data_IF_059730227094
#
_entry.id   IF_059730227094
#
_cell.length_a   1.000
_cell.length_b   1.000
_cell.length_c   1.000
_cell.angle_alpha   90.00
_cell.angle_beta   90.00
_cell.angle_gamma   90.00
#
_symmetry.space_group_name_H-M   'P 1'
#
loop_
_entity.id
_entity.type
_entity.pdbx_description
1 polymer ?
#
# COMPACT_ATOMS: atom_id res chain seq x y z
N UNK A 1 -28.77 30.75 -1.15
CA UNK A 1 -27.46 31.30 -2.17
C UNK A 1 -26.36 29.58 -2.05
N UNK A 2 -26.66 29.35 -3.45
CA UNK A 2 -25.98 27.95 -4.05
C UNK A 2 -24.26 28.39 -3.72
N UNK A 3 -23.91 27.41 -3.06
CA UNK A 3 -22.19 27.31 -3.22
C UNK A 3 -22.35 26.05 -3.65
N UNK A 4 -21.84 26.19 -4.88
CA UNK A 4 -21.03 25.05 -6.26
C UNK A 4 -19.43 24.70 -5.17
N UNK A 5 -18.96 23.31 -4.79
CA UNK A 5 -18.43 22.73 -4.49
C UNK A 5 -17.21 22.38 -6.17
N UNK A 6 -16.17 22.99 -5.85
CA UNK A 6 -15.30 22.39 -7.26
C UNK A 6 -14.94 20.80 -7.37
N UNK A 7 -15.14 20.68 -8.23
CA UNK A 7 -14.84 18.86 -8.62
C UNK A 7 -13.27 18.76 -7.94
N UNK A 8 -12.97 17.71 -7.01
CA UNK A 8 -12.06 17.09 -6.37
C UNK A 8 -11.26 16.02 -7.43
N UNK A 9 -10.14 16.59 -8.20
CA UNK A 9 -9.87 15.82 -9.35
C UNK A 9 -8.96 14.39 -8.68
N UNK A 10 -8.96 13.59 -9.78
CA UNK A 10 -9.04 11.80 -9.85
C UNK A 10 -7.36 11.76 -9.43
N UNK A 11 -7.21 10.93 -9.01
CA UNK A 11 -5.83 9.82 -8.03
C UNK A 11 -5.64 8.62 -8.82
N UNK A 12 -4.31 8.43 -8.87
CA UNK A 12 -4.08 6.91 -9.13
C UNK A 12 -4.66 5.88 -8.24
N UNK A 13 -5.33 4.93 -8.40
CA UNK A 13 -6.07 3.99 -7.48
C UNK A 13 -5.94 2.27 -8.23
N UNK A 14 -5.66 1.58 -7.27
CA UNK A 14 -4.93 0.24 -7.73
C UNK A 14 -5.71 -0.74 -6.73
N UNK A 15 -5.65 -1.87 -6.20
CA UNK A 15 -5.77 -3.20 -5.21
C UNK A 15 -5.22 -4.56 -6.53
N UNK A 16 -4.32 -4.90 -6.28
CA UNK A 16 -3.58 -6.45 -6.53
C UNK A 16 -2.58 -6.50 -5.57
N UNK A 17 -2.88 -8.28 -4.96
CA UNK A 17 -2.23 -8.58 -4.08
C UNK A 17 -0.97 -9.20 -5.21
N UNK A 18 0.37 -8.62 -4.85
CA UNK A 18 1.68 -9.27 -5.56
C UNK A 18 2.32 -10.62 -4.21
N UNK A 19 2.68 -11.71 -4.84
CA UNK A 19 2.94 -12.53 -3.87
C UNK A 19 4.64 -12.54 -4.21
N UNK A 20 5.72 -12.40 -2.84
CA UNK A 20 7.14 -12.34 -3.15
C UNK A 20 7.87 -13.86 -2.88
N UNK A 21 7.76 -14.36 -3.71
CA UNK A 21 8.91 -15.90 -3.48
C UNK A 21 10.54 -15.23 -3.56
N UNK A 22 11.26 -15.22 -2.55
CA UNK A 22 12.72 -14.87 -2.50
C UNK A 22 14.01 -15.68 -2.85
N UNK A 23 15.03 -15.51 -3.53
CA UNK A 23 15.88 -16.25 -3.88
C UNK A 23 17.33 -16.25 -3.01
N UNK A 24 17.79 -17.69 -2.37
CA UNK A 24 19.09 -18.00 -2.07
C UNK A 24 20.38 -17.39 -2.99
N UNK A 25 21.07 -16.33 -3.32
CA UNK A 25 22.60 -16.51 -3.07
C UNK A 25 23.49 -15.19 -3.02
N UNK A 26 24.42 -14.91 -2.97
CA UNK A 26 25.04 -13.43 -2.13
C UNK A 26 25.15 -12.52 -3.51
N UNK A 27 25.37 -11.37 -3.42
CA UNK A 27 24.99 -10.15 -4.43
C UNK A 27 26.70 -10.19 -4.97
N UNK A 28 26.59 -10.16 -6.75
CA UNK A 28 27.69 -10.01 -7.31
C UNK A 28 27.53 -8.22 -7.73
N UNK A 29 28.24 -7.63 -8.29
CA UNK A 29 29.03 -6.21 -8.34
C UNK A 29 27.75 -5.85 -9.73
N UNK A 30 27.19 -5.10 -10.04
CA UNK A 30 26.44 -4.01 -10.93
C UNK A 30 27.40 -4.12 -12.42
N UNK A 31 26.47 -4.48 -13.67
CA UNK A 31 27.00 -4.04 -15.08
C UNK A 31 26.37 -2.58 -15.08
N UNK A 32 27.14 -1.64 -15.80
CA UNK A 32 27.07 -0.61 -16.16
C UNK A 32 26.25 -0.58 -17.88
N UNK A 33 25.17 -0.13 -18.15
CA UNK A 33 24.22 -0.06 -19.27
C UNK A 33 23.60 1.20 -19.48
N UNK A 34 24.11 2.29 -20.48
CA UNK A 34 24.21 3.24 -20.68
C UNK A 34 22.72 3.46 -21.76
N UNK A 35 21.77 4.12 -21.88
CA UNK A 35 21.07 4.24 -22.46
C UNK A 35 20.56 5.69 -22.92
N UNK A 36 20.74 5.74 -24.46
CA UNK A 36 20.68 6.66 -24.99
C UNK A 36 18.91 7.58 -25.20
N UNK A 37 19.13 9.01 -24.56
CA UNK A 37 18.03 9.43 -24.32
C UNK A 37 17.28 10.02 -25.89
N UNK A 38 15.94 9.83 -26.29
CA UNK A 38 15.37 10.22 -27.21
C UNK A 38 14.34 10.90 -26.54
N UNK A 39 13.71 12.24 -27.16
CA UNK A 39 13.51 13.11 -27.19
C UNK A 39 11.95 13.41 -27.77
N UNK A 40 10.60 13.29 -26.98
CA UNK A 40 9.59 13.94 -27.94
C UNK A 40 8.51 13.00 -27.26
N UNK A 41 7.40 14.43 -26.66
CA UNK A 41 6.53 14.94 -26.90
C UNK A 41 5.37 15.11 -25.71
N UNK A 42 5.40 16.15 -25.10
CA UNK A 42 4.49 16.80 -24.55
C UNK A 42 2.96 16.47 -24.23
N UNK A 43 2.31 15.40 -23.59
CA UNK A 43 1.51 14.74 -23.46
C UNK A 43 0.23 14.82 -21.54
N UNK A 44 0.25 16.99 -21.77
CA UNK A 44 -0.25 17.39 -20.82
C UNK A 44 -1.73 17.07 -20.96
N UNK A 45 -2.00 16.22 -20.71
CA UNK A 45 -3.72 15.77 -20.85
C UNK A 45 -4.26 14.90 -19.78
N UNK A 46 -4.92 14.92 -18.87
CA UNK A 46 -5.29 14.81 -17.01
C UNK A 46 -7.16 14.36 -17.26
N UNK A 47 -7.13 13.40 -18.19
CA UNK A 47 -7.65 12.26 -18.21
C UNK A 47 -8.20 11.18 -18.14
N UNK A 48 -7.71 10.47 -16.77
CA UNK A 48 -7.76 9.34 -16.67
C UNK A 48 -8.80 7.96 -15.87
N UNK A 49 -8.85 6.98 -16.21
CA UNK A 49 -10.06 5.95 -15.82
C UNK A 49 -8.85 4.99 -15.22
N UNK A 50 -9.40 4.51 -13.46
CA UNK A 50 -8.76 4.00 -12.81
C UNK A 50 -9.09 2.20 -13.39
N UNK A 51 -8.12 1.69 -12.79
CA UNK A 51 -8.51 0.13 -12.70
C UNK A 51 -8.10 -0.49 -14.14
N UNK A 52 -7.23 0.31 -15.11
CA UNK A 52 -7.53 -0.50 -16.26
C UNK A 52 -5.91 -1.37 -16.42
N UNK A 53 -4.87 -1.46 -15.44
CA UNK A 53 -3.71 -1.95 -15.87
C UNK A 53 -3.90 -3.13 -14.78
N UNK A 54 -3.87 -4.39 -15.38
CA UNK A 54 -3.45 -5.55 -14.60
C UNK A 54 -2.44 -5.67 -14.10
N UNK A 55 -2.64 -6.89 -12.79
CA UNK A 55 -0.96 -6.91 -12.00
C UNK A 55 0.59 -7.22 -12.71
N UNK A 56 0.39 -7.93 -13.76
CA UNK A 56 1.39 -8.87 -14.81
C UNK A 56 2.16 -7.11 -15.45
N UNK A 57 1.28 -6.31 -15.96
CA UNK A 57 1.81 -4.86 -16.60
C UNK A 57 2.63 -3.86 -15.28
N UNK A 58 2.18 -4.28 -14.22
CA UNK A 58 2.72 -3.16 -12.69
C UNK A 58 4.02 -4.18 -12.89
N UNK A 59 3.94 -5.87 -12.82
CA UNK A 59 5.29 -6.32 -12.66
C UNK A 59 6.55 -6.22 -14.08
N UNK A 60 6.01 -6.28 -14.75
CA UNK A 60 6.24 -5.94 -16.05
C UNK A 60 7.18 -4.77 -16.44
N UNK A 61 5.88 -3.49 -16.17
CA UNK A 61 6.53 -1.96 -15.66
C UNK A 61 7.93 -2.20 -14.86
N UNK A 62 8.12 -2.84 -13.96
CA UNK A 62 9.50 -2.73 -13.14
C UNK A 62 10.51 -3.85 -13.22
N UNK A 63 11.29 -4.22 -14.63
CA UNK A 63 11.71 -5.55 -14.68
C UNK A 63 13.01 -5.32 -13.48
N UNK A 64 13.43 -4.81 -13.46
CA UNK A 64 14.11 -4.57 -11.77
C UNK A 64 13.72 -5.35 -10.66
N UNK A 65 12.36 -5.87 -10.21
CA UNK A 65 11.88 -6.64 -9.39
C UNK A 65 12.36 -8.00 -9.73
N UNK A 66 12.67 -8.39 -10.79
CA UNK A 66 13.46 -9.77 -10.92
C UNK A 66 14.29 -10.12 -10.42
N UNK A 67 15.59 -9.01 -10.54
CA UNK A 67 16.56 -9.03 -9.52
C UNK A 67 16.90 -9.47 -8.29
N UNK A 68 15.71 -9.02 -7.68
CA UNK A 68 15.55 -9.10 -6.19
C UNK A 68 14.50 -10.04 -5.65
N UNK A 69 13.44 -10.51 -6.11
CA UNK A 69 12.31 -11.18 -6.11
C UNK A 69 11.95 -12.13 -6.98
N UNK A 70 11.59 -13.55 -7.25
CA UNK A 70 10.65 -13.96 -7.91
C UNK A 70 9.00 -14.10 -7.58
N UNK A 71 8.56 -12.60 -8.40
CA UNK A 71 7.17 -12.03 -7.99
C UNK A 71 6.28 -12.55 -9.08
N UNK A 72 5.34 -13.13 -8.07
CA UNK A 72 4.09 -13.70 -8.47
C UNK A 72 2.79 -12.85 -8.43
N UNK A 73 1.93 -12.56 -9.32
CA UNK A 73 1.29 -11.46 -9.41
C UNK A 73 -0.80 -11.49 -9.44
N UNK A 74 -1.35 -11.56 -8.09
CA UNK A 74 -2.74 -11.88 -7.96
C UNK A 74 -3.70 -10.74 -7.79
N UNK A 75 -4.81 -10.66 -8.95
CA UNK A 75 -5.72 -9.91 -8.56
C UNK A 75 -6.47 -10.22 -7.63
N UNK A 76 -6.58 -9.42 -7.06
CA UNK A 76 -7.81 -10.02 -5.88
C UNK A 76 -9.12 -9.18 -5.86
N UNK A 77 -9.16 -7.90 -6.41
CA UNK A 77 -10.33 -7.06 -7.05
C UNK A 77 -9.52 -6.07 -7.82
N UNK A 78 -10.86 -5.22 -8.23
CA UNK A 78 -9.67 -3.84 -8.95
C UNK A 78 -11.41 -2.70 -8.88
N UNK A 79 -10.53 -2.00 -7.93
CA UNK A 79 -11.60 -1.29 -7.47
C UNK A 79 -10.62 0.26 -6.80
N UNK A 80 -11.33 1.36 -7.02
CA UNK A 80 -10.49 2.61 -6.29
C UNK A 80 -10.83 2.54 -4.46
N UNK A 81 -10.15 2.62 -4.09
CA UNK A 81 -9.77 2.59 -2.67
C UNK A 81 -11.03 3.39 -2.00
N UNK A 82 -11.55 4.84 -2.50
CA UNK A 82 -12.79 5.42 -2.10
C UNK A 82 -13.86 4.21 -2.17
N UNK A 83 -14.09 3.21 -2.75
CA UNK A 83 -14.99 2.23 -2.82
C UNK A 83 -14.14 0.71 -2.53
N UNK A 84 -13.41 1.23 -1.17
CA UNK A 84 -13.01 -0.18 -0.30
C UNK A 84 -14.26 -0.30 0.58
N UNK A 85 -14.44 -1.59 1.11
CA UNK A 85 -15.34 -2.12 1.83
C UNK A 85 -14.79 -3.17 2.67
N UNK A 86 -16.06 -3.91 3.71
CA UNK A 86 -15.57 -4.95 4.55
C UNK A 86 -14.85 -5.95 4.03
N UNK A 87 -15.92 -6.68 3.06
CA UNK A 87 -15.73 -7.49 2.25
C UNK A 87 -14.82 -7.65 1.56
N UNK A 88 -14.16 -6.65 0.82
CA UNK A 88 -12.83 -6.82 0.51
C UNK A 88 -11.35 -6.97 1.67
N UNK A 89 -11.70 -6.35 2.78
CA UNK A 89 -10.64 -6.35 3.86
C UNK A 89 -10.74 -7.87 4.04
N UNK A 90 -12.02 -8.53 4.73
CA UNK A 90 -11.99 -10.30 4.64
C UNK A 90 -11.33 -10.70 3.75
N UNK A 91 -11.39 -10.63 2.30
CA UNK A 91 -11.07 -11.42 1.63
C UNK A 91 -9.76 -11.17 1.98
N UNK A 92 -8.84 -10.15 1.78
CA UNK A 92 -7.28 -9.95 2.14
C UNK A 92 -6.91 -10.45 3.26
N UNK A 93 -7.66 -10.48 4.19
CA UNK A 93 -6.81 -10.71 5.44
C UNK A 93 -6.97 -12.51 5.59
N UNK A 94 -7.82 -13.03 5.23
CA UNK A 94 -8.17 -14.43 5.15
C UNK A 94 -6.98 -14.81 3.77
N UNK A 95 -6.96 -14.67 3.07
CA UNK A 95 -5.94 -14.87 1.84
C UNK A 95 -4.89 -14.61 2.16
N UNK A 96 -4.24 -13.66 3.14
CA UNK A 96 -2.88 -13.65 3.51
C UNK A 96 -2.44 -14.85 4.85
N UNK A 97 -3.25 -15.13 5.28
CA UNK A 97 -3.53 -16.10 6.14
C UNK A 97 -3.50 -17.50 5.58
N UNK A 98 -4.34 -17.75 4.70
CA UNK A 98 -4.19 -18.86 3.81
C UNK A 98 -2.97 -19.00 3.08
N UNK A 99 -2.60 -18.28 2.81
CA UNK A 99 -1.14 -18.02 1.75
C UNK A 99 0.17 -17.96 2.18
N UNK A 100 0.10 -17.85 3.32
CA UNK A 100 1.48 -17.48 4.29
C UNK A 100 2.22 -18.18 4.17
N UNK A 101 2.63 -19.80 3.96
CA UNK A 101 2.97 -20.48 3.96
C UNK A 101 3.53 -20.72 2.71
N UNK A 102 3.24 -20.53 1.36
CA UNK A 102 2.96 -20.27 0.28
C UNK A 102 4.08 -19.21 -0.39
N UNK A 103 4.88 -18.68 0.47
CA UNK A 103 5.29 -17.23 0.14
C UNK A 103 6.28 -16.53 0.80
N UNK A 104 6.62 -15.99 1.01
CA UNK A 104 8.23 -15.33 1.88
C UNK A 104 7.92 -13.98 2.18
N UNK A 105 6.73 -13.25 1.48
CA UNK A 105 5.79 -11.87 1.88
C UNK A 105 5.56 -11.70 1.21
N UNK A 106 4.21 -10.63 1.12
CA UNK A 106 3.06 -10.22 0.54
C UNK A 106 3.28 -8.85 0.26
N UNK A 107 3.76 -8.21 -1.14
CA UNK A 107 3.43 -6.73 -1.24
C UNK A 107 1.64 -6.70 -2.03
N UNK A 108 0.82 -5.48 -1.63
CA UNK A 108 -0.34 -4.87 -1.73
C UNK A 108 -0.44 -3.80 -2.22
N UNK A 109 -0.19 -3.43 -3.41
CA UNK A 109 -0.81 -2.69 -4.77
C UNK A 109 -2.37 -1.88 -4.20
N UNK A 110 -2.15 -1.16 -4.03
CA UNK A 110 -3.33 -0.12 -2.73
C UNK A 110 -3.01 1.39 -3.38
N UNK A 111 -4.62 1.44 -3.33
CA UNK A 111 -5.41 2.93 -3.30
C UNK A 111 -4.99 3.88 -2.51
N UNK A 112 -4.68 4.98 -2.58
CA UNK A 112 -3.80 6.18 -1.89
C UNK A 112 -5.05 6.54 -0.38
N UNK A 113 -6.33 6.67 -1.02
CA UNK A 113 -7.29 7.30 -0.35
C UNK A 113 -7.35 6.15 1.36
N UNK A 114 -7.86 5.20 1.03
CA UNK A 114 -7.53 4.54 2.36
C UNK A 114 -6.66 3.35 2.79
N UNK A 115 -5.48 3.41 1.93
CA UNK A 115 -4.51 3.02 2.42
C UNK A 115 -4.58 2.84 4.01
N UNK A 116 -4.58 3.71 4.60
CA UNK A 116 -3.99 3.63 6.48
C UNK A 116 -5.28 2.85 7.23
N UNK A 117 -6.59 2.46 6.37
CA UNK A 117 -7.38 1.90 7.05
C UNK A 117 -7.33 0.89 6.84
N UNK A 118 -7.24 0.15 5.65
CA UNK A 118 -6.81 -1.12 5.17
C UNK A 118 -5.26 -1.47 5.96
N UNK A 119 -4.66 -0.66 5.93
CA UNK A 119 -2.96 -1.16 7.06
C UNK A 119 -3.54 -1.53 8.16
N UNK A 120 -4.31 -1.15 8.71
CA UNK A 120 -4.84 -1.19 10.07
C UNK A 120 -5.18 -2.20 10.36
N UNK A 121 -6.68 -2.32 9.59
CA UNK A 121 -7.24 -3.60 9.72
C UNK A 121 -6.43 -4.70 9.36
N UNK A 122 -5.87 -4.69 8.29
CA UNK A 122 -4.68 -6.35 7.75
C UNK A 122 -3.54 -6.14 9.44
N UNK A 123 -2.82 -5.29 9.96
CA UNK A 123 -2.13 -4.95 11.12
C UNK A 123 -3.15 -5.97 12.48
N UNK A 124 -4.36 -5.49 12.70
CA UNK A 124 -4.98 -6.38 13.84
C UNK A 124 -5.09 -7.62 13.31
N UNK A 125 -5.54 -8.10 12.00
CA UNK A 125 -6.27 -9.79 11.79
C UNK A 125 -5.51 -10.66 11.11
N UNK A 126 -4.31 -9.60 10.54
CA UNK A 126 -3.08 -11.18 10.11
C UNK A 126 -2.71 -12.13 10.64
N UNK A 127 -2.49 -13.22 10.52
CA UNK A 127 -1.79 -14.05 11.60
C UNK A 127 -0.12 -14.46 11.16
N UNK A 128 -0.02 -14.11 9.66
CA UNK A 128 1.19 -14.58 9.32
C UNK A 128 2.28 -13.00 10.10
N UNK A 129 3.24 -13.72 10.26
CA UNK A 129 4.69 -13.11 10.52
C UNK A 129 5.47 -12.73 10.12
N UNK A 130 5.32 -13.45 8.86
CA UNK A 130 6.36 -12.49 7.34
C UNK A 130 5.82 -11.24 6.83
N UNK A 131 6.49 -10.91 5.95
CA UNK A 131 5.94 -9.14 5.76
C UNK A 131 5.09 -8.75 4.95
N UNK A 132 4.18 -8.18 5.73
CA UNK A 132 3.03 -7.59 4.69
C UNK A 132 3.22 -6.04 4.33
N UNK A 133 3.16 -5.44 3.01
CA UNK A 133 3.64 -4.97 2.72
C UNK A 133 2.54 -3.70 1.72
N UNK A 134 1.72 -2.86 2.43
CA UNK A 134 1.27 -2.12 1.17
C UNK A 134 1.91 -1.21 0.55
N UNK A 135 1.82 -0.57 -0.38
CA UNK A 135 1.52 0.58 -1.63
C UNK A 135 0.94 1.17 -2.71
N UNK A 136 1.53 2.13 -3.09
CA UNK A 136 0.78 2.84 -3.51
C UNK A 136 1.43 4.13 -4.53
N UNK A 137 0.63 5.00 -5.23
CA UNK A 137 0.79 6.22 -6.25
C UNK A 137 -0.14 6.73 -6.13
N UNK A 138 0.74 8.48 -5.79
CA UNK A 138 0.29 9.62 -5.55
C UNK A 138 0.43 10.12 -7.19
N UNK A 139 0.81 9.54 -8.05
CA UNK A 139 0.56 10.13 -9.66
C UNK A 139 0.05 8.96 -10.38
N UNK A 140 -0.47 8.99 -11.88
CA UNK A 140 -0.92 7.88 -12.49
C UNK A 140 0.66 7.24 -13.39
N UNK A 141 0.44 6.58 -13.38
CA UNK A 141 1.29 5.68 -14.26
C UNK A 141 2.01 6.18 -15.46
N UNK A 142 0.92 7.37 -16.42
CA UNK A 142 1.17 7.84 -17.49
C UNK A 142 1.85 9.21 -17.51
N UNK A 143 2.15 9.47 -15.81
CA UNK A 143 2.52 11.03 -15.54
C UNK A 143 4.22 11.39 -15.84
N UNK A 144 4.50 11.86 -15.85
CA UNK A 144 5.86 12.63 -16.02
C UNK A 144 6.44 12.44 -14.12
N UNK A 145 7.37 11.59 -14.02
CA UNK A 145 7.93 11.38 -13.21
C UNK A 145 6.46 10.49 -12.28
N UNK A 146 5.98 9.56 -12.57
CA UNK A 146 5.22 8.76 -11.85
C UNK A 146 6.12 7.69 -10.54
N UNK A 147 5.28 8.23 -9.78
CA UNK A 147 6.08 7.35 -7.94
C UNK A 147 5.78 6.27 -8.51
N UNK A 148 4.87 5.21 -8.41
CA UNK A 148 4.61 3.90 -8.64
C UNK A 148 5.48 3.22 -9.22
N UNK A 149 5.98 2.97 -9.83
CA UNK A 149 7.61 2.04 -10.37
C UNK A 149 8.12 2.02 -9.32
N UNK A 150 8.92 3.33 -9.00
CA UNK A 150 9.68 2.80 -7.41
C UNK A 150 9.01 2.87 -6.46
N UNK A 151 8.20 3.00 -6.12
CA UNK A 151 7.36 2.64 -4.92
C UNK A 151 7.03 1.00 -4.66
N UNK A 152 6.93 0.51 -5.89
CA UNK A 152 6.33 -0.66 -5.70
C UNK A 152 8.17 -1.58 -5.95
N UNK A 153 9.04 -1.03 -6.69
CA UNK A 153 10.45 -1.54 -6.37
C UNK A 153 10.69 -1.63 -4.64
N UNK A 154 10.54 -0.78 -4.15
CA UNK A 154 10.85 -0.66 -2.66
C UNK A 154 10.30 -1.35 -1.82
N UNK A 155 8.73 -1.46 -1.88
CA UNK A 155 7.70 -2.38 -1.41
C UNK A 155 7.72 -3.80 -1.63
N UNK A 156 8.97 -4.23 -2.80
CA UNK A 156 8.95 -5.36 -2.74
C UNK A 156 10.72 -5.54 -2.70
N UNK A 157 11.65 -4.71 -2.21
CA UNK A 157 12.81 -4.84 -1.41
C UNK A 157 12.47 -5.04 -0.04
N UNK A 158 11.07 -4.06 0.47
CA UNK A 158 10.82 -3.99 2.21
C UNK A 158 10.32 -6.00 2.40
N UNK A 159 9.40 -6.54 1.60
CA UNK A 159 8.66 -7.57 1.81
C UNK A 159 10.00 -8.86 1.65
N UNK A 160 11.09 -8.50 0.75
CA UNK A 160 12.16 -9.41 0.56
C UNK A 160 13.20 -8.91 1.50
N UNK A 161 13.00 -8.10 2.54
CA UNK A 161 13.80 -8.01 3.54
C UNK A 161 13.26 -8.74 5.00
N UNK A 162 14.49 -9.78 5.44
CA UNK A 162 13.70 -10.34 6.71
C UNK A 162 13.76 -9.91 7.78
N UNK A 163 14.45 -8.69 7.66
CA UNK A 163 13.94 -7.53 9.03
C UNK A 163 12.84 -6.94 8.78
N UNK A 164 12.01 -7.24 7.99
CA UNK A 164 10.83 -6.94 7.92
C UNK A 164 9.79 -7.71 8.63
N UNK A 165 10.17 -8.68 9.15
CA UNK A 165 9.04 -9.63 9.22
C UNK A 165 9.05 -8.91 10.76
N UNK A 166 7.79 -9.57 11.49
CA UNK A 166 7.39 -9.20 12.83
C UNK A 166 7.13 -7.62 13.46
N UNK A 167 7.50 -7.13 12.00
CA UNK A 167 6.72 -5.51 12.60
C UNK A 167 5.38 -4.87 12.13
N UNK A 168 4.28 -5.78 12.09
CA UNK A 168 2.99 -5.61 11.70
C UNK A 168 2.65 -5.52 10.93
N UNK A 169 1.83 -5.21 10.06
CA UNK A 169 1.85 -4.32 8.24
C UNK A 169 2.59 -3.04 8.22
N UNK A 170 3.16 -3.49 7.26
CA UNK A 170 3.96 -1.88 6.47
C UNK A 170 3.33 -1.20 5.33
N UNK A 171 3.54 -0.30 5.70
CA UNK A 171 3.25 1.02 4.33
C UNK A 171 4.58 1.53 4.09
N UNK A 172 5.17 1.50 2.72
CA UNK A 172 5.99 1.89 1.64
C UNK A 172 5.66 2.99 0.71
N UNK A 173 5.93 3.71 1.07
CA UNK A 173 6.08 5.13 0.34
C UNK A 173 7.16 6.05 0.17
N UNK A 174 7.52 6.38 -1.09
CA UNK A 174 8.44 7.68 -0.90
C UNK A 174 9.79 7.39 0.05
N UNK A 175 10.48 6.13 -0.07
CA UNK A 175 11.55 5.35 0.25
C UNK A 175 11.25 5.65 1.70
N UNK A 176 10.41 5.04 2.49
CA UNK A 176 9.76 5.10 3.60
C UNK A 176 9.46 3.75 4.00
N UNK A 177 10.24 3.42 5.47
CA UNK A 177 8.86 1.66 5.79
C UNK A 177 8.26 3.05 7.04
N UNK A 178 6.72 2.69 6.87
CA UNK A 178 5.89 3.24 8.28
C UNK A 178 5.00 1.75 8.44
N UNK A 179 4.96 2.17 10.05
CA UNK A 179 3.61 0.99 10.28
C UNK A 179 2.38 1.34 9.98
N UNK A 180 1.58 0.30 9.80
CA UNK A 180 0.14 0.58 9.32
C UNK A 180 -0.51 0.93 10.44
N UNK A 181 -0.43 1.47 11.55
CA UNK A 181 -0.78 1.93 12.63
C UNK A 181 -1.02 3.22 12.96
N UNK A 182 0.08 3.74 12.84
CA UNK A 182 0.29 5.72 12.88
C UNK A 182 0.73 5.94 11.16
N UNK A 183 0.58 5.07 10.10
CA UNK A 183 0.53 5.88 8.95
C UNK A 183 -0.94 6.82 8.66
N UNK A 184 -0.76 7.67 8.00
CA UNK A 184 -1.72 8.82 7.90
C UNK A 184 -1.14 9.18 6.25
N UNK A 185 -2.03 9.54 5.15
CA UNK A 185 -2.42 10.76 4.61
C UNK A 185 -2.65 12.19 4.76
N UNK A 186 -1.01 12.70 4.69
CA UNK A 186 -1.00 13.85 5.37
C UNK A 186 -1.60 15.11 4.15
N UNK A 187 -1.34 14.82 3.05
CA UNK A 187 -1.12 16.09 2.19
C UNK A 187 -2.62 14.92 0.67
N UNK A 188 -3.18 15.83 -0.18
CA UNK A 188 -4.22 15.47 -0.62
C UNK A 188 -3.04 15.45 -2.42
N UNK A 189 -2.20 15.82 -2.62
CA UNK A 189 -1.20 15.84 -3.95
C UNK A 189 0.23 15.00 -4.07
N UNK A 190 0.84 15.28 -2.65
CA UNK A 190 1.91 15.79 -2.57
C UNK A 190 2.43 13.66 -2.96
N UNK A 191 3.75 13.28 -2.93
CA UNK A 191 4.32 11.70 -3.16
C UNK A 191 4.46 11.60 -1.86
N UNK A 192 5.67 12.98 -0.67
CA UNK A 192 6.11 12.47 0.06
C UNK A 192 4.24 12.19 1.63
N UNK A 193 3.20 12.24 0.91
CA UNK A 193 2.24 12.44 1.73
C UNK A 193 1.86 11.45 2.85
N UNK A 194 2.72 10.27 3.00
CA UNK A 194 2.24 9.41 3.84
C UNK A 194 3.22 9.28 4.80
N UNK A 195 2.76 9.43 6.49
CA UNK A 195 3.34 9.93 7.46
C UNK A 195 3.10 9.12 9.06
N UNK A 196 3.90 8.52 9.74
CA UNK A 196 3.50 8.48 10.66
C UNK A 196 3.89 9.18 11.64
N UNK A 197 2.72 10.22 11.72
CA UNK A 197 2.51 11.78 12.19
C UNK A 197 3.04 11.59 13.82
N UNK A 198 2.67 10.17 14.68
CA UNK A 198 2.41 10.49 16.15
C UNK A 198 4.07 9.58 16.60
N UNK A 199 4.71 9.17 15.78
CA UNK A 199 6.00 7.86 16.06
C UNK A 199 6.58 7.84 15.36
N UNK A 200 6.42 8.70 13.99
CA UNK A 200 7.79 8.52 13.35
C UNK A 200 8.11 7.12 12.13
N UNK A 201 8.77 7.06 11.66
CA UNK A 201 8.81 6.11 10.38
C UNK A 201 9.68 4.76 11.18
N UNK A 202 9.56 3.90 10.84
CA UNK A 202 10.08 2.59 11.24
C UNK A 202 11.78 2.51 10.56
N UNK A 203 11.97 2.56 9.46
CA UNK A 203 13.02 2.69 8.57
C UNK A 203 12.89 3.71 7.18
N UNK A 204 14.28 3.93 6.36
CA UNK A 204 14.12 4.38 5.42
C UNK A 204 15.11 3.54 4.20
N UNK A 205 14.56 3.62 3.41
CA UNK A 205 15.42 2.78 2.45
C UNK A 205 16.18 3.53 1.76
N UNK A 206 17.13 3.43 1.44
CA UNK A 206 18.45 3.64 0.37
C UNK A 206 19.20 2.46 -0.58
N UNK A 207 19.23 2.52 -1.74
CA UNK A 207 20.02 1.96 -2.42
C UNK A 207 19.44 0.06 -2.57
N UNK A 208 17.75 0.10 -2.33
CA UNK A 208 17.46 -1.07 -1.82
C UNK A 208 18.00 -1.73 -0.78
N UNK A 209 18.37 -0.76 0.60
CA UNK A 209 18.98 -1.87 1.31
C UNK A 209 17.80 -0.91 2.98
N UNK A 210 17.40 -1.24 3.89
CA UNK A 210 16.18 -0.42 4.88
C UNK A 210 17.08 -0.28 5.99
N UNK A 211 17.56 0.27 6.50
CA UNK A 211 17.80 1.05 7.53
C UNK A 211 16.87 1.13 8.96
N UNK A 212 17.01 0.03 9.93
CA UNK A 212 15.80 -0.15 11.01
C UNK A 212 16.24 0.56 11.76
N UNK A 213 14.78 1.54 12.43
CA UNK A 213 15.57 2.09 13.79
C UNK A 213 14.59 2.08 14.80
N UNK A 214 13.08 1.61 14.91
CA UNK A 214 12.09 1.67 15.26
C UNK A 214 11.52 0.32 15.42
N UNK A 215 10.76 -0.21 15.56
CA UNK A 215 9.46 -1.00 15.78
C UNK A 215 8.35 -0.49 16.30
N UNK A 216 6.95 -0.68 15.64
CA UNK A 216 5.70 -0.65 16.87
C UNK A 216 5.94 -1.55 17.91
N UNK A 217 5.58 -0.66 19.36
CA UNK A 217 5.16 -1.47 20.62
C UNK A 217 4.04 -1.68 21.32
N UNK A 218 3.42 -1.29 19.87
CA UNK A 218 1.81 -1.83 20.59
C UNK A 218 1.27 -3.14 19.62
N UNK A 219 1.02 -4.29 20.00
CA UNK A 219 0.52 -5.90 19.72
C UNK A 219 -0.19 -5.48 18.66
N UNK A 220 0.16 -6.17 17.42
CA UNK A 220 -0.23 -6.34 16.40
C UNK A 220 -0.33 -7.62 15.50
N UNK A 221 -0.97 -8.03 14.40
CA UNK A 221 -0.69 -9.44 13.82
C UNK A 221 -1.49 -10.57 14.85
N UNK A 222 0.03 -11.53 15.16
CA UNK A 222 -0.54 -12.94 15.61
C UNK A 222 -0.74 -12.49 17.28
N UNK A 223 -0.45 -11.52 17.54
CA UNK A 223 -0.51 -10.75 19.26
C UNK A 223 -1.89 -10.75 19.53
N UNK A 224 -2.56 -9.91 18.69
CA UNK A 224 -3.86 -9.50 18.63
C UNK A 224 -5.04 -11.04 18.68
N UNK A 225 -5.81 -10.30 19.56
CA UNK A 225 -7.28 -11.24 19.75
C UNK A 225 -8.42 -11.82 18.55
N UNK A 226 -7.70 -10.45 17.66
CA UNK A 226 -8.70 -10.45 16.34
C UNK A 226 -8.42 -11.56 15.43
N UNK A 227 -9.71 -12.69 15.29
CA UNK A 227 -9.74 -13.66 14.16
C UNK A 227 -10.90 -13.39 13.40
N UNK A 228 -10.69 -13.46 12.09
CA UNK A 228 -11.75 -12.73 11.06
C UNK A 228 -11.92 -13.92 9.86
N UNK A 229 -11.22 -14.96 10.44
CA UNK A 229 -11.71 -16.38 9.13
C UNK A 229 -13.33 -16.95 9.32
N UNK A 230 -13.90 -16.95 10.09
CA UNK A 230 -15.28 -17.20 10.39
C UNK A 230 -16.10 -16.21 10.26
N UNK A 231 -15.63 -14.70 10.04
CA UNK A 231 -16.89 -14.13 9.65
C UNK A 231 -16.98 -13.46 7.97
N UNK A 232 -18.12 -13.27 8.36
CA UNK A 232 -18.96 -12.96 6.69
C UNK A 232 -19.02 -11.60 6.27
N UNK A 233 -19.42 -10.78 7.80
CA UNK A 233 -19.38 -9.28 7.81
C UNK A 233 -18.77 -8.57 9.28
N UNK A 234 -18.45 -7.61 9.35
CA UNK A 234 -18.01 -6.70 10.37
C UNK A 234 -19.07 -5.59 11.10
N UNK A 235 -19.51 -5.73 12.31
CA UNK A 235 -19.76 -4.57 12.88
C UNK A 235 -19.98 -3.43 11.80
N UNK A 236 -21.13 -2.28 11.93
CA UNK A 236 -21.69 -1.72 11.15
C UNK A 236 -21.20 -0.33 12.45
N UNK A 237 -19.98 0.49 11.56
CA UNK A 237 -19.27 1.51 12.67
C UNK A 237 -19.34 2.63 11.31
N UNK A 238 -20.22 3.80 12.14
CA UNK A 238 -20.04 4.83 11.47
C UNK A 238 -19.19 6.14 12.25
N UNK A 239 -18.46 7.03 11.03
CA UNK A 239 -17.94 7.94 12.06
C UNK A 239 -18.90 9.30 11.67
N UNK A 240 -18.98 10.29 12.77
CA UNK A 240 -19.88 11.56 12.74
C UNK A 240 -18.70 12.21 12.91
N UNK A 241 -18.32 13.34 12.34
CA UNK A 241 -18.06 14.60 12.33
C UNK A 241 -18.04 16.00 13.04
N UNK A 242 -17.95 16.27 14.15
CA UNK A 242 -18.21 17.36 14.79
C UNK A 242 -17.47 18.59 14.59
N UNK A 243 -18.56 19.95 13.94
CA UNK A 243 -18.30 21.01 13.83
C UNK A 243 -19.27 21.92 14.65
N UNK A 244 -18.84 23.47 14.77
CA UNK A 244 -19.15 24.33 15.46
C UNK A 244 -21.10 24.19 15.41
N UNK A 245 -21.14 24.12 14.23
CA UNK A 245 -23.09 23.76 13.90
C UNK A 245 -23.52 22.72 14.11
N UNK A 246 -22.94 21.41 14.29
CA UNK A 246 -23.27 20.06 13.92
C UNK A 246 -25.05 19.79 14.88
N UNK A 247 -25.87 19.47 13.65
CA UNK A 247 -27.06 19.27 14.20
C UNK A 247 -27.03 17.85 15.06
N UNK A 248 -27.62 17.81 16.26
CA UNK A 248 -27.55 16.11 16.09
C UNK A 248 -28.54 15.05 16.10
N UNK A 249 -29.51 15.63 14.82
CA UNK A 249 -30.23 14.87 14.01
C UNK A 249 -29.65 13.53 13.39
N UNK A 250 -28.33 13.46 12.88
CA UNK A 250 -27.45 12.82 12.39
C UNK A 250 -27.23 11.18 13.20
N UNK A 251 -27.29 11.36 14.59
CA UNK A 251 -26.92 10.49 15.65
C UNK A 251 -27.94 9.65 15.90
N UNK A 252 -29.47 9.86 15.45
CA UNK A 252 -30.60 9.34 15.75
C UNK A 252 -31.43 8.27 15.04
N UNK A 253 -30.96 7.97 13.86
CA UNK A 253 -31.10 6.84 13.03
C UNK A 253 -30.21 5.43 12.44
N UNK A 254 -29.59 4.92 13.19
CA UNK A 254 -28.55 4.13 13.29
C UNK A 254 -28.60 2.91 14.47
#
# INVERSE_FOLDING_TARGET
MKWSFSKRRHLPHWLCGLVVQHWHYPISPFSNRRDHCRGGDSATKSNYTAGKVGVENLVNAVPQLKDIANVKGEQVVNIGSQDMNDDVWLTLAKKINTDCDKTDGFVITHGTDTMEETAYFLDLTVKCDKPVVMVGAMRPSTSMSADGPFNLYNAVVTAADKASANRGVLVVMNDTVLDGRDVTKTNTTDVATFKSVNYGPLGYIHNGKIDYQRTPARKHTSDTPFDVSKLNELPKVGIVYTTLTHPIFRLKHW
#
